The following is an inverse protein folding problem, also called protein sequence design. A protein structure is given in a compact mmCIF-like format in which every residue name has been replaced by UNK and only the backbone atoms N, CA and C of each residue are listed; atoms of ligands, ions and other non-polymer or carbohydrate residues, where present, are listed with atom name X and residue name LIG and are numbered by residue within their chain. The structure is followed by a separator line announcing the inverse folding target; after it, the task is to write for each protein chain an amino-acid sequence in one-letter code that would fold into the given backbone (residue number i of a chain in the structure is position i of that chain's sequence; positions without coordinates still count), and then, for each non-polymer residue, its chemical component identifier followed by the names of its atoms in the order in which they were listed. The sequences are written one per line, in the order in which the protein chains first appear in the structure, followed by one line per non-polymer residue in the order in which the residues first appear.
data_IF_535765694048
#
_entry.id   IF_535765694048
#
_cell.length_a   1.000
_cell.length_b   1.000
_cell.length_c   1.000
_cell.angle_alpha   90.00
_cell.angle_beta   90.00
_cell.angle_gamma   90.00
#
_symmetry.space_group_name_H-M   'P 1'
#
loop_
_entity.id
_entity.type
_entity.pdbx_description
1 polymer ?
#
# COMPACT_ATOMS: atom_id res chain seq x y z
N UNK A 1 15.09 -0.77 25.26
CA UNK A 1 14.97 0.39 24.13
C UNK A 1 14.55 -0.29 23.15
N UNK A 2 13.74 0.23 22.47
CA UNK A 2 12.51 -0.24 21.48
C UNK A 2 13.27 0.44 20.04
N UNK A 3 13.49 -0.31 19.26
CA UNK A 3 13.69 0.00 17.97
C UNK A 3 12.81 0.03 16.81
N UNK A 4 12.70 0.78 15.94
CA UNK A 4 12.08 0.86 15.00
C UNK A 4 12.78 1.03 13.50
N UNK A 5 12.43 0.11 12.50
CA UNK A 5 13.74 -0.19 11.21
C UNK A 5 12.34 0.00 10.11
N UNK A 6 12.14 1.17 9.37
CA UNK A 6 11.60 1.33 8.36
C UNK A 6 12.57 1.11 7.03
N UNK A 7 11.63 -0.01 5.90
CA UNK A 7 12.65 0.00 5.01
C UNK A 7 12.10 0.99 3.70
N UNK A 8 12.95 1.42 3.38
CA UNK A 8 13.00 2.69 2.37
C UNK A 8 13.60 2.53 1.04
N UNK A 9 12.20 2.41 0.36
CA UNK A 9 12.67 1.81 -1.06
C UNK A 9 13.54 3.81 -1.92
N UNK A 10 14.05 3.77 -2.93
CA UNK A 10 14.48 4.84 -3.88
C UNK A 10 13.20 5.39 -4.45
N UNK A 11 12.58 6.65 -4.21
CA UNK A 11 11.77 6.66 -5.17
C UNK A 11 11.84 8.61 -5.17
N UNK A 12 11.52 9.43 -6.27
CA UNK A 12 11.71 10.49 -6.58
C UNK A 12 10.67 11.61 -6.37
N UNK A 13 10.92 12.70 -5.85
CA UNK A 13 9.76 13.75 -6.11
C UNK A 13 8.75 13.82 -6.36
N UNK A 14 7.79 14.39 -6.01
CA UNK A 14 6.16 15.56 -6.31
C UNK A 14 5.95 16.14 -5.30
N UNK A 15 5.53 17.62 -5.99
CA UNK A 15 5.00 18.57 -5.20
C UNK A 15 4.04 19.10 -3.99
N UNK A 16 4.07 19.63 -3.42
CA UNK A 16 3.51 20.29 -2.29
C UNK A 16 2.28 21.15 -2.97
N UNK A 17 0.96 21.01 -2.76
CA UNK A 17 -0.03 22.06 -2.69
C UNK A 17 -1.03 21.64 -1.85
N UNK A 18 -0.77 22.75 -0.59
CA UNK A 18 -1.25 22.10 0.84
C UNK A 18 -1.42 23.66 1.39
N UNK A 19 -1.24 24.45 1.20
CA UNK A 19 -0.53 26.08 2.14
C UNK A 19 -1.10 27.04 1.33
N UNK A 20 -2.16 27.64 1.59
CA UNK A 20 -2.59 29.49 1.64
C UNK A 20 -1.66 29.71 0.31
N UNK A 21 -2.34 30.13 -0.83
CA UNK A 21 -1.38 30.50 -2.18
C UNK A 21 -0.29 31.51 -1.57
N UNK A 22 0.76 31.30 -2.36
CA UNK A 22 1.45 32.62 -2.13
C UNK A 22 0.95 34.23 -2.97
N UNK A 23 0.14 34.13 -3.94
CA UNK A 23 -0.35 34.85 -4.06
C UNK A 23 -2.05 34.56 -3.68
N UNK A 24 -2.82 35.06 -2.39
CA UNK A 24 -4.25 34.66 -1.98
C UNK A 24 -4.87 35.55 -2.99
N UNK A 25 -4.66 36.51 -3.01
CA UNK A 25 -5.84 37.55 -3.93
C UNK A 25 -6.27 36.60 -4.94
N UNK A 26 -5.26 36.26 -6.30
CA UNK A 26 -6.05 35.51 -7.07
C UNK A 26 -6.91 34.31 -6.62
N UNK A 27 -6.26 33.43 -5.80
CA UNK A 27 -6.84 32.63 -5.27
C UNK A 27 -8.27 32.87 -4.55
N UNK A 28 -8.57 33.72 -4.20
CA UNK A 28 -9.92 34.56 -3.91
C UNK A 28 -10.61 34.57 -4.99
N UNK A 29 -10.06 34.85 -5.89
CA UNK A 29 -10.92 35.20 -7.54
C UNK A 29 -11.25 34.21 -7.59
N UNK A 30 -10.52 32.89 -7.82
CA UNK A 30 -10.38 31.93 -8.40
C UNK A 30 -12.05 30.89 -7.73
N UNK A 31 -11.56 30.93 -6.00
CA UNK A 31 -12.99 31.02 -5.59
C UNK A 31 -14.24 31.19 -5.81
N UNK A 32 -13.72 31.96 -5.84
CA UNK A 32 -15.49 33.40 -6.13
C UNK A 32 -16.16 32.68 -7.81
N UNK A 33 -15.30 32.62 -8.82
CA UNK A 33 -15.69 31.91 -10.34
C UNK A 33 -16.13 30.96 -9.99
N UNK A 34 -15.64 29.59 -8.87
CA UNK A 34 -15.43 28.20 -8.69
C UNK A 34 -17.10 28.47 -7.94
N UNK A 35 -17.50 29.21 -7.18
CA UNK A 35 -18.62 29.50 -6.26
C UNK A 35 -19.87 29.37 -7.46
N UNK A 36 -19.92 30.56 -7.98
CA UNK A 36 -20.42 31.02 -9.04
C UNK A 36 -20.81 29.83 -9.95
N UNK A 37 -19.89 29.35 -10.42
CA UNK A 37 -20.38 27.87 -11.29
C UNK A 37 -20.87 26.51 -10.31
N UNK A 38 -20.66 26.63 -8.88
CA UNK A 38 -21.19 25.56 -8.20
C UNK A 38 -22.76 25.86 -7.90
N UNK A 39 -23.11 26.93 -7.88
CA UNK A 39 -24.30 27.91 -7.55
C UNK A 39 -25.60 27.21 -8.52
N UNK A 40 -25.02 26.84 -10.14
CA UNK A 40 -25.31 26.79 -11.24
C UNK A 40 -25.39 25.30 -11.25
N UNK A 41 -24.79 24.61 -10.69
CA UNK A 41 -24.17 23.05 -11.01
C UNK A 41 -25.40 22.61 -10.23
N UNK A 42 -26.44 21.72 -10.98
CA UNK A 42 -27.87 20.82 -10.67
C UNK A 42 -27.09 19.78 -9.75
N UNK A 43 -26.03 19.20 -10.14
CA UNK A 43 -25.35 17.79 -9.70
C UNK A 43 -24.09 17.89 -8.52
N UNK A 44 -24.07 18.14 -7.72
CA UNK A 44 -22.91 18.18 -6.84
C UNK A 44 -22.48 16.90 -6.77
N UNK A 45 -21.03 16.65 -6.86
CA UNK A 45 -20.18 15.51 -6.70
C UNK A 45 -19.17 15.57 -5.99
N UNK A 46 -18.20 14.20 -5.34
CA UNK A 46 -17.72 14.36 -4.48
C UNK A 46 -16.47 15.07 -4.65
N UNK A 47 -15.64 15.33 -6.36
CA UNK A 47 -14.80 15.62 -6.94
C UNK A 47 -14.99 16.96 -6.97
N UNK A 48 -15.87 17.66 -7.11
CA UNK A 48 -16.22 19.17 -7.11
C UNK A 48 -15.92 19.70 -5.86
N UNK A 49 -17.04 19.29 -4.64
CA UNK A 49 -16.83 19.61 -3.54
C UNK A 49 -15.22 19.43 -2.49
N UNK A 50 -14.20 18.40 -3.25
CA UNK A 50 -12.76 18.01 -2.65
C UNK A 50 -12.34 19.20 -3.56
N UNK A 51 -12.55 19.50 -4.42
CA UNK A 51 -11.90 21.04 -5.64
C UNK A 51 -12.18 22.09 -4.71
N UNK A 52 -13.42 22.18 -4.23
CA UNK A 52 -13.87 23.39 -3.61
C UNK A 52 -13.21 23.75 -2.13
N UNK A 53 -12.77 22.38 -1.50
CA UNK A 53 -12.21 22.81 -0.63
C UNK A 53 -10.88 22.83 -0.58
N UNK A 54 -10.03 22.81 -1.86
CA UNK A 54 -8.38 22.80 -1.94
C UNK A 54 -8.51 24.08 -2.60
N UNK A 55 -9.55 25.13 -2.93
CA UNK A 55 -9.74 26.24 -3.53
C UNK A 55 -9.86 27.28 -2.30
N UNK A 56 -10.98 26.70 -1.01
CA UNK A 56 -11.02 27.16 -0.27
C UNK A 56 -9.92 27.58 0.92
N UNK A 57 -9.03 26.25 1.00
CA UNK A 57 -7.95 26.14 1.61
C UNK A 57 -7.14 27.56 1.21
N UNK A 58 -6.58 27.30 -0.44
CA UNK A 58 -5.81 28.04 -1.10
C UNK A 58 -5.70 29.37 -0.96
N UNK A 59 -7.22 29.83 -0.51
CA UNK A 59 -7.63 31.03 -0.65
C UNK A 59 -7.80 31.79 0.74
N UNK A 60 -7.07 30.67 1.46
CA UNK A 60 -6.92 31.18 3.18
C UNK A 60 -8.62 31.47 4.08
N UNK A 61 -10.01 30.90 3.03
CA UNK A 61 -11.03 30.72 3.59
C UNK A 61 -11.10 29.06 4.21
N UNK A 62 -10.73 29.06 5.88
CA UNK A 62 -11.03 27.66 6.61
C UNK A 62 -12.40 27.37 6.99
N UNK A 63 -12.65 28.35 7.30
CA UNK A 63 -14.69 28.20 7.66
C UNK A 63 -15.24 27.50 6.44
N UNK A 64 -15.26 27.99 5.14
CA UNK A 64 -15.68 28.00 4.34
C UNK A 64 -15.18 26.61 3.39
N UNK A 65 -13.82 26.22 3.36
CA UNK A 65 -13.50 24.93 3.30
C UNK A 65 -14.19 23.72 4.05
N UNK A 66 -14.32 24.36 5.62
CA UNK A 66 -14.59 23.07 6.46
C UNK A 66 -16.25 22.72 5.94
N UNK A 67 -17.11 23.99 5.77
CA UNK A 67 -18.17 23.77 5.46
C UNK A 67 -18.59 22.58 4.00
N UNK A 68 -17.72 22.67 3.09
CA UNK A 68 -17.77 22.28 1.87
C UNK A 68 -17.09 20.65 2.25
N UNK A 69 -16.27 20.20 2.91
CA UNK A 69 -15.47 19.10 3.55
C UNK A 69 -17.06 18.37 4.26
N UNK A 70 -17.35 19.32 5.24
CA UNK A 70 -18.83 18.24 5.88
C UNK A 70 -19.85 18.35 5.06
N UNK A 71 -20.24 19.00 4.39
CA UNK A 71 -20.92 18.57 3.01
C UNK A 71 -20.30 17.20 1.91
N UNK A 72 -19.29 17.12 1.37
CA UNK A 72 -18.67 16.08 0.94
C UNK A 72 -19.29 14.97 2.05
N UNK A 73 -18.79 14.85 2.91
CA UNK A 73 -18.78 13.61 4.18
C UNK A 73 -20.09 13.12 3.70
N UNK A 74 -21.29 14.13 4.06
CA UNK A 74 -22.50 14.16 4.66
C UNK A 74 -23.19 13.11 2.92
N UNK A 75 -23.12 13.69 2.01
CA UNK A 75 -23.68 13.06 1.27
C UNK A 75 -23.30 12.74 -0.29
N UNK A 76 -21.93 11.99 0.13
CA UNK A 76 -21.79 11.59 -0.53
C UNK A 76 -20.63 10.26 0.31
N UNK A 77 -20.23 9.10 -1.06
CA UNK A 77 -19.07 8.55 0.01
C UNK A 77 -17.90 8.60 -0.21
N UNK A 78 -16.68 9.65 0.92
CA UNK A 78 -15.58 10.28 0.31
C UNK A 78 -14.20 9.21 0.23
N UNK A 79 -13.61 9.78 -0.22
CA UNK A 79 -12.12 8.71 -0.37
C UNK A 79 -11.09 9.53 0.01
N UNK A 80 -9.85 8.82 -0.19
CA UNK A 80 -9.13 9.16 0.94
C UNK A 80 -8.56 10.99 0.22
N UNK A 81 -8.45 11.18 -0.98
CA UNK A 81 -8.11 12.43 -1.70
C UNK A 81 -9.68 13.82 -1.14
N UNK A 82 -10.36 13.50 -0.68
CA UNK A 82 -11.13 14.04 0.12
C UNK A 82 -10.96 14.59 1.21
N UNK A 83 -9.94 14.13 2.05
CA UNK A 83 -9.31 14.50 3.65
C UNK A 83 -8.05 15.27 3.08
N UNK A 84 -7.07 14.98 2.53
CA UNK A 84 -5.71 15.32 1.81
C UNK A 84 -5.45 16.93 2.07
N UNK A 85 -6.46 17.53 1.76
CA UNK A 85 -6.47 18.94 1.49
C UNK A 85 -6.33 19.67 3.11
N UNK A 86 -7.38 19.19 4.00
CA UNK A 86 -7.21 19.25 5.59
C UNK A 86 -5.82 18.88 5.78
N UNK A 87 -5.46 17.86 5.79
CA UNK A 87 -4.39 17.21 6.53
C UNK A 87 -3.10 17.48 6.14
N UNK A 88 -2.83 18.28 4.95
CA UNK A 88 -2.10 19.26 4.22
C UNK A 88 -2.31 20.51 5.20
N UNK A 89 -3.02 21.31 5.16
CA UNK A 89 -3.68 22.45 5.96
C UNK A 89 -3.27 22.22 7.21
N UNK A 90 -3.34 21.31 8.17
CA UNK A 90 -3.12 21.06 9.85
C UNK A 90 -1.48 20.71 9.95
N UNK A 91 -0.89 20.27 8.88
CA UNK A 91 0.35 19.79 8.90
C UNK A 91 1.19 21.10 8.85
N UNK A 92 0.58 22.02 7.96
CA UNK A 92 1.54 22.62 7.30
C UNK A 92 1.86 24.21 8.71
N UNK A 93 3.05 24.08 8.80
CA UNK A 93 4.32 25.45 9.61
C UNK A 93 3.17 26.22 9.90
N UNK A 94 2.09 26.69 9.43
CA UNK A 94 1.37 27.94 9.37
C UNK A 94 -0.09 27.76 10.74
N UNK A 95 -0.51 26.38 11.11
CA UNK A 95 -1.57 25.93 11.77
C UNK A 95 -1.06 24.79 12.59
N UNK A 96 -0.19 23.74 12.30
CA UNK A 96 0.17 22.99 13.25
C UNK A 96 -0.76 22.22 13.90
N UNK A 97 -1.88 22.25 13.36
CA UNK A 97 -2.98 21.29 14.69
C UNK A 97 -2.95 20.05 14.73
N UNK A 98 -2.68 19.53 15.83
CA UNK A 98 -2.57 17.78 15.38
C UNK A 98 -3.98 17.35 16.42
N UNK A 99 -4.62 18.14 17.12
CA UNK A 99 -5.44 17.48 17.19
C UNK A 99 -6.92 18.07 16.01
N UNK A 100 -6.59 18.57 15.27
CA UNK A 100 -7.47 18.68 14.13
C UNK A 100 -7.27 17.83 13.13
N UNK A 101 -6.17 17.60 13.02
CA UNK A 101 -5.58 16.34 12.19
C UNK A 101 -5.91 14.70 12.46
N UNK A 102 -5.70 15.05 13.87
CA UNK A 102 -6.31 13.37 14.70
C UNK A 102 -7.53 13.06 14.77
N UNK A 103 -8.72 14.15 14.54
CA UNK A 103 -10.14 14.03 14.29
C UNK A 103 -10.27 13.66 13.09
N UNK A 104 -9.86 14.45 12.15
CA UNK A 104 -10.39 13.57 10.39
C UNK A 104 -9.42 12.47 10.12
N UNK A 105 -8.38 11.83 10.74
CA UNK A 105 -8.01 10.71 10.92
C UNK A 105 -8.64 9.39 11.36
N UNK A 106 -9.73 9.87 13.15
CA UNK A 106 -10.29 9.23 13.35
C UNK A 106 -11.88 8.81 12.34
N UNK A 107 -12.19 9.82 11.79
CA UNK A 107 -13.31 9.75 10.97
C UNK A 107 -12.73 8.61 9.81
N UNK A 108 -11.65 9.09 9.11
CA UNK A 108 -11.11 7.97 8.17
C UNK A 108 -11.59 6.87 8.65
N UNK A 109 -10.98 6.17 9.63
CA UNK A 109 -10.55 5.00 9.84
C UNK A 109 -12.01 4.66 10.30
N UNK A 110 -12.96 4.91 11.00
CA UNK A 110 -14.02 5.13 11.31
C UNK A 110 -15.08 4.32 9.91
N UNK A 111 -14.47 4.79 8.52
CA UNK A 111 -15.25 4.53 7.60
C UNK A 111 -14.53 3.84 6.96
N UNK A 112 -13.34 2.80 7.43
CA UNK A 112 -12.38 1.53 6.89
C UNK A 112 -11.70 2.46 5.86
N UNK A 113 -11.12 3.44 5.91
CA UNK A 113 -9.71 3.76 4.87
C UNK A 113 -8.45 3.24 5.99
N UNK A 114 -7.44 2.85 5.31
CA UNK A 114 -6.08 2.63 6.10
C UNK A 114 -5.46 4.06 5.66
N UNK A 115 -4.55 4.98 6.26
CA UNK A 115 -3.77 5.86 6.15
C UNK A 115 -2.87 4.87 4.44
N UNK A 116 -2.05 5.77 4.03
CA UNK A 116 -1.09 6.14 3.26
C UNK A 116 0.11 6.77 3.99
N UNK A 117 1.05 6.46 3.03
CA UNK A 117 2.52 7.37 3.08
C UNK A 117 2.29 8.96 3.22
N UNK A 118 1.46 9.30 2.22
CA UNK A 118 1.23 11.12 2.20
C UNK A 118 0.63 11.13 3.27
N UNK A 119 -0.48 10.63 3.99
CA UNK A 119 -1.54 10.52 5.12
C UNK A 119 -0.58 10.69 6.69
N UNK A 120 0.45 9.42 6.73
CA UNK A 120 1.39 9.37 7.48
C UNK A 120 2.50 10.63 7.67
N UNK A 121 2.45 11.14 6.71
CA UNK A 121 3.94 12.23 6.74
C UNK A 121 3.00 13.28 7.00
N UNK A 122 1.96 13.67 6.86
CA UNK A 122 0.80 15.26 6.84
C UNK A 122 1.23 15.32 9.18
N UNK A 123 0.65 13.68 8.96
CA UNK A 123 0.88 13.62 10.81
C UNK A 123 1.74 13.47 11.58
N UNK A 124 3.14 12.68 11.27
CA UNK A 124 4.17 13.33 11.29
C UNK A 124 4.54 14.47 11.70
N UNK A 125 4.28 15.56 10.61
CA UNK A 125 4.54 17.12 10.81
C UNK A 125 4.21 18.07 11.71
N UNK A 126 2.70 17.41 11.93
CA UNK A 126 1.73 18.45 13.04
C UNK A 126 2.67 17.70 14.30
N UNK A 127 3.10 16.70 14.31
CA UNK A 127 3.06 15.60 15.86
C UNK A 127 3.55 16.83 16.63
N UNK A 128 3.48 16.75 18.37
CA UNK A 128 4.43 17.24 18.59
C UNK A 128 5.37 16.60 19.45
N UNK A 129 6.21 17.17 20.40
CA UNK A 129 7.17 16.31 21.06
C UNK A 129 6.74 15.37 22.48
N UNK A 130 7.53 14.38 22.37
CA UNK A 130 6.43 13.45 23.25
C UNK A 130 5.91 12.35 23.30
N UNK A 131 5.10 11.43 24.22
CA UNK A 131 4.64 10.29 23.86
C UNK A 131 3.80 10.00 22.16
N UNK A 132 3.50 10.99 21.62
CA UNK A 132 2.77 10.65 20.16
C UNK A 132 4.15 10.12 19.56
N UNK A 133 5.19 10.05 19.45
CA UNK A 133 6.26 9.59 18.57
C UNK A 133 6.08 8.27 18.56
N UNK A 134 6.11 7.28 19.77
CA UNK A 134 6.06 5.67 19.66
C UNK A 134 4.55 5.35 19.29
N UNK A 135 3.54 6.19 19.29
CA UNK A 135 2.39 5.91 18.67
C UNK A 135 1.97 5.48 17.14
N UNK A 136 3.12 7.19 16.77
CA UNK A 136 3.02 7.30 15.32
C UNK A 136 3.85 6.45 14.60
N UNK A 137 5.22 5.95 15.19
CA UNK A 137 5.95 5.09 14.70
C UNK A 137 5.99 3.92 14.87
N UNK A 138 4.56 3.00 15.47
CA UNK A 138 4.10 2.25 15.81
C UNK A 138 3.15 1.77 14.52
N UNK A 139 2.25 2.74 14.24
CA UNK A 139 1.32 3.46 13.00
C UNK A 139 1.58 2.84 11.85
N UNK A 140 3.41 3.77 11.42
CA UNK A 140 4.00 3.69 10.54
C UNK A 140 4.47 2.56 10.14
N UNK A 141 5.33 2.03 11.16
CA UNK A 141 5.61 0.36 10.97
C UNK A 141 4.66 -0.91 11.04
N UNK A 142 3.62 -0.76 11.46
CA UNK A 142 2.37 -1.76 11.48
C UNK A 142 1.36 -1.19 9.90
N UNK A 143 1.60 -0.24 9.42
CA UNK A 143 1.20 0.48 7.88
C UNK A 143 1.41 0.31 6.76
N UNK A 144 2.85 0.09 6.95
CA UNK A 144 4.01 0.78 5.86
C UNK A 144 4.69 -0.61 5.76
N UNK A 145 5.00 -1.57 4.64
CA UNK A 145 5.88 -2.31 4.59
C UNK A 145 6.85 -2.16 3.95
N UNK A 146 6.94 -1.03 2.77
CA UNK A 146 8.51 -0.49 2.60
C UNK A 146 7.94 0.98 2.12
N UNK A 147 8.73 2.15 2.52
CA UNK A 147 8.71 3.23 2.14
C UNK A 147 9.21 3.75 1.09
N UNK A 148 7.89 4.09 0.07
CA UNK A 148 8.43 4.06 -0.96
C UNK A 148 8.75 6.02 -1.33
N UNK A 149 8.03 7.11 -0.25
CA UNK A 149 7.56 8.03 -0.35
C UNK A 149 9.10 8.96 0.22
N UNK A 150 10.09 9.60 -0.31
CA UNK A 150 11.08 10.19 0.34
C UNK A 150 10.51 11.29 1.72
N UNK A 151 9.08 12.09 1.28
CA UNK A 151 8.42 12.90 2.29
C UNK A 151 8.29 12.11 3.90
N UNK A 152 7.74 10.48 3.90
CA UNK A 152 7.72 10.07 4.78
C UNK A 152 8.76 10.14 5.54
N UNK A 153 10.19 9.85 5.74
CA UNK A 153 11.52 9.66 5.39
C UNK A 153 11.75 10.83 6.38
N UNK A 154 11.30 12.01 5.60
CA UNK A 154 11.78 13.49 6.17
C UNK A 154 11.07 14.04 6.79
N UNK A 155 9.85 13.09 7.13
CA UNK A 155 8.78 13.78 8.68
C UNK A 155 9.67 12.74 9.27
N UNK A 156 9.89 11.73 9.60
CA UNK A 156 10.28 10.99 10.52
C UNK A 156 11.63 11.46 10.73
N UNK A 157 12.08 12.02 9.89
CA UNK A 157 13.48 12.80 10.46
C UNK A 157 13.57 13.91 11.51
N UNK A 158 12.66 15.04 10.45
CA UNK A 158 12.03 16.03 11.59
C UNK A 158 11.86 15.80 12.09
N UNK A 159 10.59 15.22 12.81
CA UNK A 159 9.77 14.81 14.01
C UNK A 159 11.33 14.07 14.92
N UNK A 160 12.21 13.29 14.94
CA UNK A 160 13.28 12.79 15.52
C UNK A 160 14.01 14.17 16.09
N UNK A 161 14.19 14.70 15.57
CA UNK A 161 15.39 16.04 15.68
C UNK A 161 14.39 17.30 17.23
N UNK A 162 13.01 16.59 16.91
CA UNK A 162 12.04 17.57 17.67
C UNK A 162 12.23 16.77 19.29
N UNK A 163 12.42 15.37 19.12
CA UNK A 163 12.68 14.48 20.54
C UNK A 163 13.93 14.00 20.82
N UNK A 164 14.42 15.08 21.71
CA UNK A 164 15.90 14.56 22.28
C UNK A 164 15.78 13.01 22.92
N UNK A 165 15.21 12.08 22.98
CA UNK A 165 14.84 10.97 23.50
C UNK A 165 14.96 9.83 22.15
N UNK A 166 14.92 10.06 21.27
CA UNK A 166 14.98 9.84 20.05
C UNK A 166 16.38 9.92 19.07
N UNK A 167 17.07 8.84 18.54
CA UNK A 167 17.44 8.40 17.51
C UNK A 167 17.57 8.55 16.18
N UNK A 168 17.57 9.38 15.17
CA UNK A 168 16.97 8.35 13.86
C UNK A 168 18.31 8.42 13.28
N UNK A 169 18.70 7.46 12.18
CA UNK A 169 19.22 6.80 11.94
C UNK A 169 19.36 5.93 10.55
N UNK A 170 20.22 6.77 9.57
CA UNK A 170 19.59 5.41 8.68
C UNK A 170 20.75 4.21 8.63
N UNK A 171 20.32 2.97 8.34
CA UNK A 171 21.28 1.99 8.68
C UNK A 171 21.15 0.86 7.58
N UNK A 172 21.63 -0.62 7.42
CA UNK A 172 21.49 -1.65 7.34
C UNK A 172 20.78 -2.64 8.08
N UNK A 173 20.19 -3.85 7.09
CA UNK A 173 20.28 -4.82 7.87
C UNK A 173 20.95 -5.76 7.22
N UNK A 174 21.59 -6.85 8.17
CA UNK A 174 22.60 -7.82 7.88
C UNK A 174 21.73 -8.88 7.32
N UNK A 175 22.28 -10.04 6.52
CA UNK A 175 21.93 -11.36 5.87
C UNK A 175 21.35 -12.13 6.91
N UNK A 176 21.32 -11.71 8.11
CA UNK A 176 20.84 -12.69 9.36
C UNK A 176 19.67 -11.82 10.06
N UNK A 177 19.13 -11.05 9.73
CA UNK A 177 18.03 -9.82 10.21
C UNK A 177 18.46 -9.35 11.04
N UNK A 178 19.69 -8.71 11.27
CA UNK A 178 19.77 -7.85 12.69
C UNK A 178 20.33 -6.38 11.83
N UNK A 179 19.99 -5.07 13.03
CA UNK A 179 20.15 -4.14 12.47
C UNK A 179 21.54 -3.70 12.91
N UNK A 180 22.41 -3.02 11.53
CA UNK A 180 23.69 -2.50 11.94
C UNK A 180 23.88 -1.35 13.41
N UNK A 181 23.16 -0.46 13.53
CA UNK A 181 22.82 0.28 14.12
C UNK A 181 22.56 -0.31 15.96
N UNK A 182 21.61 -0.66 16.18
CA UNK A 182 21.68 -1.09 17.37
C UNK A 182 21.62 -2.37 17.78
N UNK A 183 22.30 -3.72 16.68
CA UNK A 183 22.39 -4.75 16.98
C UNK A 183 20.98 -5.98 17.36
N UNK A 184 19.78 -4.90 16.92
CA UNK A 184 18.44 -6.00 17.55
C UNK A 184 18.31 -6.59 16.36
N UNK A 185 18.07 -7.92 16.91
CA UNK A 185 17.23 -9.39 15.35
C UNK A 185 15.79 -8.57 15.15
N UNK A 186 15.40 -8.35 13.76
CA UNK A 186 14.40 -8.18 13.65
C UNK A 186 13.45 -9.43 13.66
N UNK A 187 11.91 -9.22 13.59
CA UNK A 187 11.25 -10.46 14.17
C UNK A 187 10.91 -10.69 12.51
N UNK A 188 10.45 -12.12 11.80
CA UNK A 188 10.01 -12.53 11.12
C UNK A 188 8.47 -12.56 11.28
N UNK A 189 8.04 -11.54 10.32
CA UNK A 189 6.46 -11.58 10.72
C UNK A 189 5.70 -12.75 9.72
N UNK A 190 5.22 -13.71 10.13
CA UNK A 190 4.74 -14.43 9.07
C UNK A 190 3.31 -14.30 9.56
N UNK A 191 2.42 -14.92 8.19
CA UNK A 191 1.10 -14.73 8.07
C UNK A 191 0.03 -15.66 9.12
N UNK A 192 -1.02 -14.82 9.63
CA UNK A 192 -1.99 -15.09 10.80
C UNK A 192 -2.30 -16.95 10.04
N UNK A 193 -2.66 -17.55 10.94
CA UNK A 193 -3.74 -18.46 10.18
C UNK A 193 -4.80 -17.96 9.77
N UNK A 194 -5.49 -16.96 10.90
CA UNK A 194 -6.73 -16.38 9.74
C UNK A 194 -6.94 -15.47 8.89
N UNK A 195 -5.54 -14.94 8.47
CA UNK A 195 -4.80 -13.73 7.40
C UNK A 195 -5.28 -14.77 5.90
N UNK A 196 -4.18 -16.26 6.20
CA UNK A 196 -3.98 -17.38 5.31
C UNK A 196 -5.75 -17.85 5.09
N UNK A 197 -6.17 -18.01 5.67
CA UNK A 197 -7.66 -18.20 5.70
C UNK A 197 -8.55 -17.59 4.75
N UNK A 198 -8.43 -16.48 5.09
CA UNK A 198 -9.04 -15.18 4.49
C UNK A 198 -8.97 -15.24 2.86
N UNK A 199 -7.09 -15.14 2.89
CA UNK A 199 -6.76 -14.86 1.51
C UNK A 199 -6.89 -16.78 0.55
N UNK A 200 -7.21 -17.29 0.99
CA UNK A 200 -7.45 -18.95 0.71
C UNK A 200 -8.71 -18.70 0.09
N UNK A 201 -9.54 -17.81 0.86
CA UNK A 201 -10.87 -17.95 0.58
C UNK A 201 -11.06 -17.15 -0.79
N UNK A 202 -10.38 -15.72 -0.70
CA UNK A 202 -10.45 -14.93 -1.75
C UNK A 202 -10.18 -15.34 -2.99
N UNK A 203 -8.63 -15.84 -2.90
CA UNK A 203 -8.37 -16.90 -4.46
C UNK A 203 -9.08 -17.93 -5.00
N UNK A 204 -10.04 -18.73 -3.79
CA UNK A 204 -10.82 -19.71 -4.52
C UNK A 204 -12.06 -18.90 -5.03
N UNK A 205 -12.66 -17.89 -4.39
CA UNK A 205 -13.43 -17.74 -4.69
C UNK A 205 -12.80 -16.29 -6.46
N UNK A 206 -11.88 -15.90 -6.54
CA UNK A 206 -11.32 -15.05 -7.64
C UNK A 206 -11.03 -16.71 -8.98
N UNK A 207 -10.14 -17.80 -8.32
CA UNK A 207 -9.75 -18.50 -9.46
C UNK A 207 -11.23 -19.43 -9.99
N UNK A 208 -12.38 -19.57 -9.08
CA UNK A 208 -14.09 -19.85 -9.56
C UNK A 208 -14.78 -18.86 -10.17
N UNK A 209 -14.30 -17.70 -10.17
CA UNK A 209 -14.59 -16.55 -11.05
C UNK A 209 -15.15 -16.60 -12.60
N UNK A 210 -16.32 -16.78 -12.49
CA UNK A 210 -16.75 -16.76 -13.99
C UNK A 210 -16.59 -17.81 -15.12
N UNK A 211 -15.84 -19.03 -13.87
CA UNK A 211 -15.76 -20.73 -14.81
C UNK A 211 -17.38 -21.46 -15.25
N UNK A 212 -17.49 -22.15 -15.46
CA UNK A 212 -18.49 -23.08 -16.04
C UNK A 212 -18.50 -23.99 -14.19
N UNK A 213 -19.67 -24.64 -14.75
CA UNK A 213 -19.60 -25.67 -13.83
C UNK A 213 -18.69 -26.95 -13.62
N UNK A 214 -18.43 -27.22 -15.21
CA UNK A 214 -17.58 -28.24 -15.35
C UNK A 214 -15.76 -27.53 -14.56
N UNK A 215 -15.57 -26.25 -14.89
CA UNK A 215 -13.88 -26.26 -14.85
C UNK A 215 -14.02 -25.81 -13.39
N UNK A 216 -15.35 -25.90 -12.71
CA UNK A 216 -15.20 -25.40 -11.08
C UNK A 216 -14.97 -26.38 -10.55
N UNK A 217 -15.29 -28.00 -11.06
CA UNK A 217 -15.45 -29.00 -10.78
C UNK A 217 -14.05 -29.65 -10.79
N UNK A 218 -13.76 -29.18 -12.17
CA UNK A 218 -11.61 -29.53 -12.05
C UNK A 218 -11.05 -28.67 -11.02
N UNK A 219 -11.24 -27.40 -10.85
CA UNK A 219 -10.74 -26.95 -9.28
C UNK A 219 -11.25 -27.45 -8.32
N UNK A 220 -12.25 -28.38 -7.64
CA UNK A 220 -12.45 -28.69 -6.70
C UNK A 220 -11.83 -30.27 -6.88
N UNK A 221 -11.67 -30.85 -7.60
CA UNK A 221 -10.92 -31.90 -7.78
C UNK A 221 -9.62 -32.36 -7.44
N UNK A 222 -9.00 -30.77 -8.10
CA UNK A 222 -7.96 -30.69 -7.80
C UNK A 222 -7.42 -30.25 -6.00
N UNK A 223 -8.12 -29.67 -5.17
CA UNK A 223 -8.48 -29.54 -4.23
C UNK A 223 -8.52 -30.60 -3.20
N UNK A 224 -9.77 -31.51 -4.25
CA UNK A 224 -9.29 -33.10 -3.07
C UNK A 224 -8.05 -33.74 -3.35
N UNK A 225 -7.74 -33.31 -4.22
CA UNK A 225 -6.70 -34.08 -4.43
C UNK A 225 -4.95 -34.03 -3.94
N UNK A 226 -5.29 -32.54 -3.34
CA UNK A 226 -4.25 -32.05 -2.72
C UNK A 226 -4.39 -32.86 -0.89
N UNK A 227 -5.52 -32.22 -0.91
CA UNK A 227 -6.10 -32.57 0.74
C UNK A 227 -6.19 -34.32 0.74
N UNK A 228 -5.83 -34.87 -0.26
CA UNK A 228 -5.84 -36.53 -0.06
C UNK A 228 -4.46 -36.68 0.14
N UNK A 229 -3.20 -36.01 0.12
CA UNK A 229 -1.71 -36.68 -0.08
C UNK A 229 -1.64 -36.51 1.71
N UNK A 230 -1.39 -37.41 1.78
CA UNK A 230 -0.53 -37.76 3.40
C UNK A 230 0.77 -37.00 3.85
N UNK A 231 1.20 -36.45 2.95
CA UNK A 231 2.25 -35.11 3.54
C UNK A 231 2.31 -34.40 2.17
N UNK A 232 1.83 -32.83 2.89
CA UNK A 232 1.50 -31.72 1.63
C UNK A 232 2.93 -31.87 0.64
N UNK A 233 3.04 -31.01 -0.20
CA UNK A 233 4.04 -30.31 -0.96
C UNK A 233 4.92 -29.71 -0.13
N UNK A 234 6.48 -29.94 0.31
CA UNK A 234 6.94 -28.63 0.87
C UNK A 234 7.76 -27.26 -0.59
N UNK A 235 7.42 -27.32 -1.70
CA UNK A 235 7.80 -26.61 -2.83
C UNK A 235 6.52 -27.33 -3.91
N UNK A 236 6.21 -25.75 -4.52
CA UNK A 236 5.59 -25.78 -5.21
C UNK A 236 5.82 -25.07 -6.52
N UNK A 237 6.16 -25.48 -7.61
CA UNK A 237 6.93 -25.36 -9.04
C UNK A 237 5.75 -24.71 -9.88
N UNK A 238 5.83 -23.19 -10.31
CA UNK A 238 5.80 -22.84 -11.55
C UNK A 238 6.39 -23.32 -12.19
N UNK A 239 5.68 -24.51 -13.36
CA UNK A 239 6.46 -24.87 -14.18
C UNK A 239 6.62 -23.93 -15.84
N UNK A 240 5.30 -23.52 -15.84
CA UNK A 240 5.19 -22.50 -17.07
C UNK A 240 6.39 -21.49 -17.17
N UNK A 241 6.45 -20.70 -15.74
CA UNK A 241 7.25 -19.66 -15.70
C UNK A 241 8.60 -19.90 -15.72
N UNK A 242 9.11 -21.20 -14.96
CA UNK A 242 10.83 -22.03 -15.70
C UNK A 242 10.58 -22.41 -16.96
N UNK A 243 9.40 -23.07 -17.59
CA UNK A 243 10.28 -23.52 -18.92
C UNK A 243 9.84 -22.32 -20.07
N UNK A 244 9.31 -21.10 -19.56
CA UNK A 244 10.02 -19.67 -20.11
C UNK A 244 10.69 -19.01 -19.87
N UNK A 245 11.51 -19.58 -18.89
CA UNK A 245 12.52 -18.66 -18.14
C UNK A 245 13.97 -18.56 -19.75
N UNK A 246 14.41 -16.88 -19.63
CA UNK A 246 15.26 -16.34 -20.62
C UNK A 246 15.04 -17.39 -21.78
N UNK A 247 13.46 -17.75 -22.26
CA UNK A 247 13.11 -18.13 -23.87
C UNK A 247 12.27 -16.92 -24.97
N UNK A 248 12.59 -15.79 -24.24
CA UNK A 248 12.02 -14.55 -24.83
C UNK A 248 12.42 -13.83 -26.17
N UNK A 249 13.11 -14.69 -27.37
CA UNK A 249 14.17 -14.86 -28.98
C UNK A 249 13.54 -15.34 -29.50
N UNK A 250 13.60 -14.70 -30.71
CA UNK A 250 13.06 -15.14 -32.20
C UNK A 250 12.62 -16.92 -32.14
N UNK A 251 13.34 -17.55 -31.67
CA UNK A 251 13.74 -19.00 -31.63
C UNK A 251 13.80 -19.70 -30.35
N UNK A 252 12.96 -19.11 -29.08
CA UNK A 252 13.13 -19.47 -27.69
C UNK A 252 12.10 -20.55 -27.88
N UNK A 253 12.31 -21.58 -26.79
CA UNK A 253 11.32 -22.67 -27.02
C UNK A 253 11.27 -23.13 -25.23
N UNK A 254 9.50 -23.44 -25.10
CA UNK A 254 9.24 -24.21 -23.64
C UNK A 254 10.53 -24.97 -23.30
N UNK A 255 11.34 -25.03 -22.81
CA UNK A 255 12.10 -25.93 -22.18
C UNK A 255 11.56 -26.60 -20.75
N UNK A 256 11.17 -28.04 -20.88
CA UNK A 256 11.22 -29.37 -19.80
C UNK A 256 12.66 -29.53 -19.20
N UNK A 257 13.96 -29.37 -19.44
CA UNK A 257 14.86 -29.53 -18.97
C UNK A 257 15.50 -28.48 -17.85
N UNK A 258 14.78 -27.37 -17.86
CA UNK A 258 14.54 -26.32 -16.85
C UNK A 258 13.82 -26.58 -15.69
N UNK A 259 12.85 -27.25 -16.06
CA UNK A 259 11.92 -27.50 -14.78
C UNK A 259 12.28 -29.04 -14.13
N UNK A 260 13.01 -29.70 -14.82
CA UNK A 260 13.45 -31.32 -14.21
C UNK A 260 14.51 -30.84 -13.36
N UNK A 261 15.42 -29.79 -14.00
CA UNK A 261 16.57 -29.19 -12.95
C UNK A 261 16.35 -29.09 -11.52
N UNK A 262 15.16 -28.16 -12.14
CA UNK A 262 14.83 -27.50 -10.43
C UNK A 262 14.08 -28.35 -9.61
N UNK A 263 13.26 -29.09 -9.88
CA UNK A 263 12.33 -30.48 -9.39
C UNK A 263 13.34 -31.33 -8.80
N UNK A 264 14.50 -31.66 -9.75
CA UNK A 264 15.68 -32.49 -8.85
C UNK A 264 16.62 -32.21 -7.98
N UNK A 265 16.86 -31.07 -7.85
CA UNK A 265 17.75 -30.28 -6.86
C UNK A 265 16.77 -30.17 -5.80
N UNK A 266 15.85 -29.83 -5.42
CA UNK A 266 14.88 -29.91 -4.22
C UNK A 266 14.21 -31.17 -3.82
N UNK A 267 14.50 -32.28 -4.26
CA UNK A 267 14.25 -33.68 -4.27
C UNK A 267 15.27 -33.88 -4.09
N UNK A 268 17.04 -34.00 -4.00
CA UNK A 268 17.59 -34.34 -3.66
C UNK A 268 18.08 -34.51 -2.65
N UNK A 269 17.57 -32.92 -2.29
CA UNK A 269 17.89 -32.11 -0.54
C UNK A 269 16.58 -32.61 0.21
N UNK A 270 15.80 -33.99 -0.49
CA UNK A 270 14.95 -34.53 0.07
C UNK A 270 13.15 -33.39 0.58
N UNK A 271 13.26 -33.13 -0.19
CA UNK A 271 11.75 -32.20 -0.02
C UNK A 271 10.54 -32.78 -1.42
N UNK A 272 9.43 -32.28 -0.65
CA UNK A 272 8.21 -33.32 -1.41
C UNK A 272 7.97 -31.52 -2.62
N UNK A 273 8.11 -32.00 -3.95
CA UNK A 273 7.98 -31.17 -5.45
C UNK A 273 6.76 -31.39 -5.92
N UNK A 274 6.02 -30.84 -5.96
CA UNK A 274 4.66 -30.03 -6.61
C UNK A 274 4.83 -29.74 -7.92
N UNK A 275 4.86 -29.90 -8.98
CA UNK A 275 5.08 -29.56 -10.46
C UNK A 275 4.02 -28.69 -10.81
N UNK A 276 3.16 -27.70 -10.99
CA UNK A 276 2.04 -27.36 -11.43
C UNK A 276 2.47 -26.76 -13.02
N UNK A 277 1.36 -27.27 -14.24
CA UNK A 277 1.86 -27.41 -15.57
C UNK A 277 0.22 -27.32 -16.19
N UNK A 278 0.31 -26.38 -17.30
CA UNK A 278 -0.85 -27.17 -18.29
C UNK A 278 -0.70 -27.96 -19.00
N UNK A 279 -2.19 -28.10 -19.14
CA UNK A 279 -2.06 -29.86 -20.06
C UNK A 279 -1.36 -29.35 -21.68
N UNK A 280 -1.74 -28.60 -22.17
CA UNK A 280 -0.87 -28.18 -23.20
C UNK A 280 0.42 -28.06 -23.67
N UNK A 281 1.20 -28.39 -22.97
CA UNK A 281 2.79 -28.34 -22.79
C UNK A 281 3.18 -29.77 -22.27
N UNK A 282 1.97 -30.61 -21.94
CA UNK A 282 2.50 -32.36 -22.09
C UNK A 282 1.83 -32.56 -23.29
N UNK A 283 1.25 -32.14 -24.28
CA UNK A 283 1.17 -32.98 -25.35
C UNK A 283 1.45 -32.89 -26.37
N UNK A 284 1.95 -34.32 -26.78
CA UNK A 284 2.82 -35.13 -27.92
C UNK A 284 3.10 -34.08 -29.20
N UNK A 285 3.80 -33.50 -29.76
CA UNK A 285 4.37 -33.29 -31.06
C UNK A 285 3.47 -31.72 -31.16
N UNK A 286 3.10 -30.96 -29.84
CA UNK A 286 3.28 -29.39 -29.83
C UNK A 286 4.16 -28.95 -30.63
N UNK A 287 4.57 -28.01 -31.06
CA UNK A 287 5.19 -26.81 -31.13
C UNK A 287 5.48 -26.26 -30.04
N UNK A 288 6.76 -26.16 -29.43
CA UNK A 288 7.05 -25.70 -28.11
C UNK A 288 7.84 -23.99 -28.52
N UNK A 289 8.00 -23.31 -29.71
CA UNK A 289 8.29 -22.04 -30.52
C UNK A 289 7.32 -21.38 -29.78
N UNK A 290 7.99 -19.96 -28.55
CA UNK A 290 7.77 -19.37 -28.24
C UNK A 290 7.04 -18.32 -28.93
#
# INVERSE_FOLDING_TARGET
MHARILTVAASDVNLEAGCPAKDIETARKILKLAQQVLDKCSQRQENILTGMVKLAVAAGEIDLALQYHKECLSNFQPRLRSYAPLMQLYSSPQYQDFDAAMKLVADLESRGFTLGEAELSYLLRCCPAGKSFDFLADKVANTIDAVTDSRLTDAIKTMGQRDSSVEVLPTEVSAEGACSATGIKLRSIDITDEELHELSDLTERLATQDLSEEQKQKFLDLKNYLDSQSTPATIIVDAANIGHMNQNYTDGFFQHSQIDDVAEHFTKEGKKVLVILHSKWLEQGLDLTV
#
